data_IF_637332256528
#
_entry.id   IF_637332256528
#
_cell.length_a   1.000
_cell.length_b   1.000
_cell.length_c   1.000
_cell.angle_alpha   90.00
_cell.angle_beta   90.00
_cell.angle_gamma   90.00
#
_symmetry.space_group_name_H-M   'P 1'
#
loop_
_entity.id
_entity.type
_entity.pdbx_description
1 polymer ?
#
# COMPACT_ATOMS: atom_id res chain seq x y z
N UNK A 1 -8.24 4.00 -16.65
CA UNK A 1 -7.57 4.03 -15.22
C UNK A 1 -5.89 4.45 -15.99
N UNK A 2 -5.45 5.61 -14.58
CA UNK A 2 -4.20 5.96 -14.60
C UNK A 2 -3.82 5.43 -13.90
N UNK A 3 -2.26 4.79 -14.04
CA UNK A 3 -1.39 4.62 -12.46
C UNK A 3 -1.23 5.79 -11.91
N UNK A 4 -1.42 6.05 -10.16
CA UNK A 4 -0.84 6.81 -9.46
C UNK A 4 0.14 6.27 -8.17
N UNK A 5 0.52 4.94 -8.21
CA UNK A 5 1.42 4.93 -6.82
C UNK A 5 1.56 3.10 -7.61
N UNK A 6 3.22 2.88 -7.46
CA UNK A 6 3.60 1.39 -7.56
C UNK A 6 4.51 1.62 -6.08
N UNK A 7 4.53 0.41 -6.04
CA UNK A 7 5.37 -0.27 -4.59
C UNK A 7 5.88 -1.88 -4.94
N UNK A 8 7.03 -2.28 -4.31
CA UNK A 8 7.20 -2.85 -4.22
C UNK A 8 6.58 -3.47 -2.51
N UNK A 9 6.05 -4.99 -2.73
CA UNK A 9 5.62 -5.76 -1.48
C UNK A 9 6.89 -6.94 -1.70
N UNK A 10 7.47 -6.76 -0.47
CA UNK A 10 8.34 -8.27 0.16
C UNK A 10 7.80 -8.98 0.97
N UNK A 11 6.79 -9.06 0.92
CA UNK A 11 5.66 -9.98 1.87
C UNK A 11 5.88 -11.35 1.76
N UNK A 12 5.76 -11.22 0.07
CA UNK A 12 5.51 -12.67 -0.31
C UNK A 12 6.76 -13.02 -1.12
N UNK A 13 6.92 -14.26 -1.42
CA UNK A 13 8.27 -15.01 -1.88
C UNK A 13 7.39 -15.27 -2.97
N UNK A 14 7.93 -15.69 -4.68
CA UNK A 14 8.76 -14.36 -4.92
C UNK A 14 8.45 -12.81 -4.39
N UNK A 15 8.44 -11.81 -4.36
CA UNK A 15 8.31 -10.53 -4.26
C UNK A 15 7.24 -10.09 -5.14
N UNK A 16 6.12 -9.19 -4.72
CA UNK A 16 5.12 -8.54 -5.63
C UNK A 16 4.88 -7.40 -5.70
N UNK A 17 4.74 -6.66 -7.01
CA UNK A 17 4.62 -5.21 -7.05
C UNK A 17 2.29 -5.06 -7.40
N UNK A 18 2.82 -3.98 -6.66
CA UNK A 18 1.63 -3.28 -5.79
C UNK A 18 1.12 -2.45 -6.65
N UNK A 19 0.19 -1.82 -7.49
CA UNK A 19 -0.26 -0.60 -8.17
C UNK A 19 -1.86 -0.20 -7.35
N UNK A 20 -1.48 1.23 -7.49
CA UNK A 20 -2.46 2.09 -7.56
C UNK A 20 -3.16 3.04 -8.35
N UNK A 21 -4.43 2.42 -8.59
CA UNK A 21 -5.10 3.82 -9.94
C UNK A 21 -4.89 5.39 -9.08
N UNK A 22 -4.43 6.56 -9.92
CA UNK A 22 -5.11 8.04 -9.67
C UNK A 22 -6.21 8.08 -9.27
N UNK A 23 -6.62 8.84 -8.42
CA UNK A 23 -7.86 9.52 -8.45
C UNK A 23 -8.26 11.17 -7.79
N UNK A 24 -8.39 11.95 -8.46
CA UNK A 24 -8.45 12.99 -7.15
C UNK A 24 -8.84 12.88 -6.24
N UNK A 25 -8.58 13.64 -4.87
CA UNK A 25 -8.73 13.26 -3.63
C UNK A 25 -9.57 13.79 -2.82
N UNK A 26 -10.70 14.43 -3.36
CA UNK A 26 -12.23 14.30 -3.39
C UNK A 26 -12.56 13.70 -4.26
N UNK A 27 -12.19 12.98 -4.89
CA UNK A 27 -13.27 12.04 -6.06
C UNK A 27 -14.17 11.00 -5.27
N UNK A 28 -15.63 11.50 -5.48
CA UNK A 28 -16.52 10.46 -5.21
C UNK A 28 -16.53 9.20 -6.12
N UNK A 29 -15.21 8.86 -7.33
CA UNK A 29 -15.05 8.12 -7.80
C UNK A 29 -13.90 6.71 -6.72
N UNK A 30 -14.60 5.62 -7.06
CA UNK A 30 -13.64 4.46 -6.65
C UNK A 30 -12.40 4.60 -6.96
N UNK A 31 -11.04 3.74 -6.38
CA UNK A 31 -10.02 3.44 -6.29
C UNK A 31 -9.90 2.07 -6.72
N UNK A 32 -8.93 2.01 -7.87
CA UNK A 32 -8.52 0.30 -8.26
C UNK A 32 -7.35 0.00 -7.29
N UNK A 33 -6.74 -1.06 -6.82
CA UNK A 33 -5.98 -1.86 -6.84
C UNK A 33 -5.47 -2.94 -7.25
N UNK A 34 -4.29 -2.82 -7.52
CA UNK A 34 -3.59 -3.88 -7.71
C UNK A 34 -2.33 -4.74 -7.80
N UNK A 35 -2.11 -6.25 -7.17
CA UNK A 35 -1.13 -6.64 -7.20
C UNK A 35 -0.77 -7.43 -8.44
N UNK A 36 0.18 -7.68 -8.52
CA UNK A 36 1.28 -8.59 -9.64
C UNK A 36 2.11 -9.52 -8.95
N UNK A 37 1.98 -10.80 -9.61
CA UNK A 37 3.37 -11.36 -8.74
C UNK A 37 4.60 -10.89 -9.77
N UNK A 38 5.68 -11.10 -9.78
CA UNK A 38 7.19 -11.29 -10.47
C UNK A 38 7.03 -12.72 -11.37
N UNK A 39 7.99 -12.70 -12.21
CA UNK A 39 8.05 -13.85 -13.14
C UNK A 39 9.61 -14.32 -12.19
N UNK A 40 8.91 -15.52 -12.13
CA UNK A 40 10.14 -16.67 -11.59
C UNK A 40 11.02 -17.18 -12.37
N UNK A 41 11.18 -16.69 -13.53
CA UNK A 41 12.46 -17.27 -14.26
C UNK A 41 13.33 -16.48 -14.23
N UNK A 42 14.49 -17.02 -14.13
CA UNK A 42 15.77 -16.05 -14.27
C UNK A 42 16.32 -15.22 -15.17
N UNK A 43 15.95 -15.38 -16.64
CA UNK A 43 15.83 -14.56 -17.50
C UNK A 43 14.74 -13.49 -17.43
N UNK A 44 14.29 -13.28 -16.64
CA UNK A 44 13.01 -12.26 -16.81
C UNK A 44 12.79 -11.49 -14.82
N UNK A 45 13.76 -12.15 -14.24
CA UNK A 45 13.58 -11.56 -12.53
C UNK A 45 13.71 -10.19 -12.76
N UNK A 46 12.95 -9.78 -11.60
CA UNK A 46 12.35 -8.12 -11.44
C UNK A 46 11.39 -7.52 -12.28
N UNK A 47 11.07 -8.58 -13.43
CA UNK A 47 9.59 -8.08 -14.11
C UNK A 47 8.32 -8.75 -13.85
N UNK A 48 7.27 -7.96 -13.95
CA UNK A 48 5.79 -9.06 -13.89
C UNK A 48 5.82 -10.07 -14.71
N UNK A 49 5.15 -11.58 -13.99
CA UNK A 49 5.07 -12.51 -14.39
C UNK A 49 3.56 -11.98 -15.77
N UNK A 50 4.38 -12.97 -16.92
CA UNK A 50 3.15 -12.34 -18.03
C UNK A 50 2.99 -13.74 -18.77
N UNK A 51 1.61 -13.69 -19.23
CA UNK A 51 1.06 -14.95 -19.60
C UNK A 51 1.82 -15.16 -21.24
N UNK A 52 1.40 -15.75 -21.95
CA UNK A 52 1.79 -16.23 -23.45
C UNK A 52 1.68 -15.32 -24.50
N UNK A 53 0.73 -13.86 -24.28
CA UNK A 53 0.75 -12.78 -24.87
C UNK A 53 1.36 -11.97 -24.11
N UNK A 54 2.07 -11.95 -23.68
CA UNK A 54 3.03 -10.85 -22.62
C UNK A 54 1.91 -10.12 -21.80
N UNK A 55 0.82 -10.41 -21.11
CA UNK A 55 0.10 -9.58 -20.44
C UNK A 55 0.21 -9.82 -19.13
N UNK A 56 0.70 -9.02 -18.58
CA UNK A 56 0.58 -9.20 -16.66
C UNK A 56 -1.05 -9.10 -16.07
N UNK A 57 -1.10 -10.58 -15.53
CA UNK A 57 -2.65 -10.59 -15.05
C UNK A 57 -2.35 -9.68 -13.41
N UNK A 58 -3.61 -9.15 -13.09
CA UNK A 58 -3.59 -9.16 -11.85
C UNK A 58 -3.90 -10.33 -10.60
N UNK A 59 -3.14 -10.61 -9.45
CA UNK A 59 -3.25 -11.80 -8.80
C UNK A 59 -4.50 -11.63 -7.85
N UNK A 60 -4.20 -10.31 -7.30
CA UNK A 60 -5.52 -9.23 -6.67
C UNK A 60 -5.94 -8.31 -7.42
N UNK A 61 -7.12 -7.75 -7.27
CA UNK A 61 -7.93 -6.52 -7.64
C UNK A 61 -9.11 -6.52 -6.53
N UNK A 62 -8.79 -5.31 -5.97
CA UNK A 62 -9.42 -4.36 -5.13
C UNK A 62 -9.87 -3.31 -5.57
N UNK A 63 -11.56 -2.83 -5.27
CA UNK A 63 -11.83 -1.37 -5.76
C UNK A 63 -11.79 -0.79 -3.85
N UNK A 64 -11.63 0.50 -3.97
CA UNK A 64 -11.82 1.12 -2.98
C UNK A 64 -12.42 2.49 -2.42
N UNK A 65 -13.40 3.13 -2.03
CA UNK A 65 -14.02 4.28 -2.11
C UNK A 65 -12.98 5.15 -1.79
N UNK A 66 -11.76 5.02 -1.09
CA UNK A 66 -10.40 5.24 -1.05
C UNK A 66 -10.32 6.57 -2.45
N UNK A 67 -9.60 7.92 -2.06
CA UNK A 67 -9.16 8.58 -3.26
C UNK A 67 -8.03 9.41 -3.03
N UNK A 68 -7.26 9.75 -3.90
CA UNK A 68 -5.39 10.48 -3.68
C UNK A 68 -4.82 9.62 -2.97
N UNK A 69 -4.86 8.50 -3.66
CA UNK A 69 -3.81 7.30 -2.97
C UNK A 69 -2.31 7.88 -3.40
N UNK A 70 -1.21 7.88 -2.47
CA UNK A 70 -0.04 8.00 -2.75
C UNK A 70 1.00 6.79 -2.25
N UNK A 71 0.77 6.27 -1.27
CA UNK A 71 1.23 5.39 -0.72
C UNK A 71 0.10 3.80 -0.82
N UNK A 72 1.16 2.82 -1.15
CA UNK A 72 0.28 1.45 -1.02
C UNK A 72 0.79 0.35 -0.45
N UNK A 73 0.35 -0.64 -0.01
CA UNK A 73 1.42 -1.72 -0.03
C UNK A 73 0.30 -2.37 0.40
N UNK A 74 0.08 -3.88 -0.53
CA UNK A 74 -0.22 -5.37 -0.09
C UNK A 74 0.59 -6.33 1.00
N UNK A 75 0.37 -6.51 2.00
CA UNK A 75 0.40 -7.45 3.16
C UNK A 75 0.32 -8.62 3.36
N UNK A 76 0.92 -9.52 2.92
CA UNK A 76 0.08 -10.80 3.79
C UNK A 76 1.05 -11.42 4.51
N UNK A 77 0.49 -11.61 5.98
CA UNK A 77 0.71 -12.24 7.28
C UNK A 77 1.52 -13.71 6.60
N UNK A 78 2.59 -14.13 7.31
CA UNK A 78 2.46 -15.63 7.50
C UNK A 78 1.17 -16.36 8.15
N UNK A 79 0.96 -17.48 6.80
CA UNK A 79 -0.98 -18.20 7.50
C UNK A 79 -1.77 -17.35 7.22
N UNK A 80 -1.73 -15.86 6.75
CA UNK A 80 -3.02 -15.31 6.56
C UNK A 80 -3.69 -15.71 5.03
N UNK A 81 -4.98 -15.83 4.97
CA UNK A 81 -5.62 -15.78 3.52
C UNK A 81 -5.71 -14.99 2.29
N UNK A 82 -5.21 -13.69 3.00
CA UNK A 82 -5.30 -12.37 2.38
C UNK A 82 -4.64 -11.74 2.73
N UNK A 83 -4.49 -10.59 2.40
CA UNK A 83 -3.19 -9.45 2.38
C UNK A 83 -4.08 -8.49 3.03
N UNK A 84 -3.42 -7.96 3.94
CA UNK A 84 -3.82 -6.21 4.37
C UNK A 84 -3.07 -5.59 3.46
N UNK A 85 -4.09 -4.42 3.26
CA UNK A 85 -4.05 -2.79 2.46
C UNK A 85 -3.90 -1.78 3.19
N UNK A 86 -2.36 -1.27 3.04
CA UNK A 86 -1.66 -0.37 3.68
C UNK A 86 -1.74 1.05 2.82
N UNK A 87 -2.66 2.14 2.89
CA UNK A 87 -2.74 2.94 2.10
C UNK A 87 -2.53 4.39 2.55
N UNK A 88 -1.26 5.26 1.85
CA UNK A 88 -1.15 6.49 2.51
C UNK A 88 -1.60 7.64 1.77
N UNK A 89 -2.29 8.82 1.70
CA UNK A 89 -2.83 10.07 1.30
C UNK A 89 -2.47 10.84 1.83
N UNK A 90 -2.00 12.34 0.95
CA UNK A 90 -2.05 13.34 1.43
C UNK A 90 -2.79 13.79 2.50
N UNK A 91 -2.87 14.42 3.92
CA UNK A 91 -3.24 15.00 4.53
C UNK A 91 -4.38 16.28 4.30
N UNK A 92 -3.92 16.76 3.57
CA UNK A 92 -4.93 18.25 2.97
C UNK A 92 -5.98 17.47 2.37
N UNK A 93 -6.47 16.14 2.24
CA UNK A 93 -7.38 15.89 1.47
C UNK A 93 -8.82 15.04 1.84
N UNK A 94 -8.53 13.93 3.27
CA UNK A 94 -9.77 14.33 4.31
C UNK A 94 -9.24 14.43 5.49
N UNK A 95 -10.03 14.73 6.87
CA UNK A 95 -9.99 14.52 8.30
C UNK A 95 -10.40 13.65 8.77
N UNK A 96 -11.05 12.63 8.07
CA UNK A 96 -11.50 11.34 8.97
C UNK A 96 -10.94 9.88 8.44
N UNK A 97 -9.74 9.74 8.25
CA UNK A 97 -9.05 8.98 8.19
C UNK A 97 -7.27 9.02 8.19
N UNK A 98 -7.09 9.96 8.82
CA UNK A 98 -5.52 10.55 8.84
C UNK A 98 -4.96 9.96 7.71
N UNK A 99 -3.56 10.51 7.45
CA UNK A 99 -2.46 10.17 6.04
C UNK A 99 -2.12 8.65 5.99
N UNK A 100 -2.34 8.11 6.87
CA UNK A 100 -2.19 6.17 6.73
C UNK A 100 -3.01 5.44 7.24
N UNK A 101 -3.71 4.40 6.80
CA UNK A 101 -4.80 3.80 7.17
C UNK A 101 -4.59 2.39 6.95
N UNK A 102 -5.19 0.96 7.30
CA UNK A 102 -5.24 -0.62 6.69
C UNK A 102 -6.79 -0.53 6.22
N UNK A 103 -6.96 -1.56 5.18
CA UNK A 103 -8.20 -1.59 5.16
C UNK A 103 -7.89 -3.43 4.28
N UNK A 104 -9.20 -3.92 4.55
CA UNK A 104 -9.54 -5.27 3.73
C UNK A 104 -10.73 -5.04 3.06
N UNK A 105 -11.18 -6.87 2.79
CA UNK A 105 -12.52 -7.22 2.46
C UNK A 105 -13.53 -6.69 3.44
N UNK A 106 -12.97 -6.28 4.35
CA UNK A 106 -13.90 -7.08 5.57
C UNK A 106 -14.13 -5.41 6.09
N UNK A 107 -13.42 -4.02 6.43
CA UNK A 107 -13.37 -2.82 6.54
C UNK A 107 -12.24 -2.08 6.01
N UNK A 108 -12.14 -1.01 7.15
CA UNK A 108 -10.92 -0.13 6.86
C UNK A 108 -10.80 0.73 8.62
N UNK A 109 -9.70 0.45 9.00
CA UNK A 109 -9.14 1.33 10.34
C UNK A 109 -8.14 2.44 9.89
N UNK A 110 -8.38 3.41 10.54
CA UNK A 110 -7.24 4.17 10.24
C UNK A 110 -6.30 4.25 12.00
N UNK A 111 -5.00 4.78 11.58
CA UNK A 111 -4.12 5.05 12.17
C UNK A 111 -4.36 6.44 13.44
N UNK A 112 -4.00 6.24 14.32
CA UNK A 112 -4.85 7.38 15.48
C UNK A 112 -3.23 7.45 16.69
N UNK A 113 -2.95 8.53 16.62
CA UNK A 113 -1.48 8.85 17.72
C UNK A 113 -1.81 10.54 18.12
N UNK A 114 -1.08 10.20 19.10
CA UNK A 114 -0.97 11.54 20.59
C UNK A 114 -2.32 10.99 21.41
N UNK A 115 -1.91 12.24 22.44
CA UNK A 115 -2.86 12.33 23.70
C UNK A 115 -4.55 12.35 23.19
N UNK A 116 -4.81 12.85 22.13
CA UNK A 116 -6.36 13.76 21.86
C UNK A 116 -7.06 12.76 20.47
N UNK A 117 -6.27 11.84 20.59
CA UNK A 117 -7.17 10.51 19.29
C UNK A 117 -7.22 11.28 18.29
N UNK A 118 -5.97 12.02 17.98
CA UNK A 118 -5.75 12.66 16.41
C UNK A 118 -5.49 10.87 15.29
N UNK A 119 -5.82 11.69 14.11
CA UNK A 119 -5.28 10.56 13.13
C UNK A 119 -4.29 10.52 12.70
N UNK A 120 -3.33 11.80 13.02
CA UNK A 120 -2.22 12.08 12.12
C UNK A 120 -0.90 12.08 12.68
N UNK A 121 -0.13 10.69 12.62
CA UNK A 121 1.09 10.37 13.08
C UNK A 121 2.28 10.02 12.14
N UNK A 122 1.62 9.39 11.10
CA UNK A 122 2.65 9.09 9.68
C UNK A 122 2.71 9.85 8.78
N UNK A 123 3.62 10.32 8.27
CA UNK A 123 4.44 11.31 7.68
C UNK A 123 3.00 12.31 7.02
N UNK A 124 3.51 13.64 6.89
CA UNK A 124 2.64 14.55 6.48
C UNK A 124 3.88 14.09 4.67
N UNK A 125 2.67 13.34 3.74
CA UNK A 125 2.86 13.56 2.32
C UNK A 125 4.35 12.28 2.48
N UNK A 126 3.75 10.97 3.11
CA UNK A 126 4.35 9.88 2.83
C UNK A 126 3.98 9.15 1.16
N UNK A 127 4.87 8.83 0.76
CA UNK A 127 5.18 8.42 -0.79
C UNK A 127 4.61 7.34 -0.62
N UNK A 128 5.48 6.65 -1.88
CA UNK A 128 4.86 4.91 -2.00
C UNK A 128 5.37 4.19 -0.37
N UNK A 129 4.87 3.30 -0.62
CA UNK A 129 5.14 2.38 1.11
C UNK A 129 5.62 0.92 0.56
N UNK A 130 7.01 0.46 1.23
CA UNK A 130 7.55 -0.53 1.17
C UNK A 130 7.95 -1.27 1.63
N UNK A 131 7.74 -2.78 1.83
CA UNK A 131 7.80 -3.82 3.14
C UNK A 131 8.72 -4.79 3.03
N UNK A 132 9.75 -4.76 3.97
CA UNK A 132 10.94 -5.71 4.27
C UNK A 132 11.06 -6.29 4.91
N UNK A 133 10.32 -8.17 5.08
CA UNK A 133 10.38 -8.92 5.83
C UNK A 133 11.67 -9.20 6.77
N UNK A 134 12.36 -8.83 5.96
CA UNK A 134 13.84 -9.46 7.04
C UNK A 134 13.98 -8.49 8.31
N UNK A 135 13.69 -7.40 7.91
CA UNK A 135 13.70 -6.56 9.01
C UNK A 135 11.92 -6.17 9.81
N UNK A 136 11.20 -6.46 9.45
CA UNK A 136 9.71 -6.08 9.27
C UNK A 136 9.38 -4.36 9.44
N UNK A 137 10.07 -3.74 8.51
CA UNK A 137 10.52 -2.83 8.87
C UNK A 137 9.02 -2.52 7.11
N UNK A 138 8.73 -1.13 7.05
CA UNK A 138 8.13 -0.51 5.93
C UNK A 138 9.04 1.37 5.67
N UNK A 139 9.20 1.05 4.48
CA UNK A 139 9.75 2.07 3.77
C UNK A 139 9.13 3.05 3.28
N UNK A 140 8.91 4.75 3.52
CA UNK A 140 8.76 5.87 2.48
C UNK A 140 9.54 6.95 2.18
N UNK A 141 8.80 7.43 1.39
CA UNK A 141 9.66 8.65 1.15
C UNK A 141 8.90 10.00 1.47
N UNK A 142 9.24 10.81 1.93
CA UNK A 142 8.96 12.30 1.81
C UNK A 142 9.50 13.26 1.91
N UNK A 143 9.36 13.70 0.42
CA UNK A 143 9.94 15.12 0.10
C UNK A 143 11.21 14.04 -0.83
N UNK A 144 12.50 14.58 -0.53
CA UNK A 144 13.65 13.71 -0.50
C UNK A 144 14.42 13.31 0.80
N UNK A 145 13.63 13.06 1.67
CA UNK A 145 13.56 11.92 2.83
C UNK A 145 13.57 10.84 2.58
N UNK A 146 13.92 9.57 2.83
CA UNK A 146 13.78 8.37 3.05
C UNK A 146 13.83 7.92 4.42
N UNK A 147 12.54 7.23 4.85
CA UNK A 147 12.66 6.76 6.60
C UNK A 147 11.90 5.35 6.61
N UNK A 148 11.95 4.78 7.64
CA UNK A 148 11.44 3.29 7.83
C UNK A 148 11.00 3.28 9.45
N UNK A 149 9.44 2.72 9.47
CA UNK A 149 9.14 2.32 10.49
C UNK A 149 8.83 0.82 10.84
N UNK A 150 8.63 0.25 11.85
CA UNK A 150 8.35 -1.11 11.97
C UNK A 150 6.94 -0.99 11.75
N UNK A 151 6.44 -2.60 10.83
CA UNK A 151 5.20 -2.42 10.62
C UNK A 151 4.36 -2.47 11.93
N UNK A 152 4.61 -3.32 12.55
CA UNK A 152 4.34 -3.54 14.02
C UNK A 152 3.67 -2.15 14.77
N UNK A 153 4.70 -1.01 14.56
CA UNK A 153 4.45 0.01 14.73
C UNK A 153 3.34 0.67 14.33
N UNK A 154 3.19 0.60 13.32
CA UNK A 154 1.85 1.01 12.43
C UNK A 154 0.93 0.19 13.09
N UNK A 155 0.64 -0.84 13.08
CA UNK A 155 -0.37 -1.77 13.54
C UNK A 155 -0.68 -1.83 14.89
N UNK A 156 0.28 -1.49 15.64
CA UNK A 156 -0.37 -0.79 17.00
C UNK A 156 -0.76 0.57 17.00
N UNK A 157 -0.89 1.15 15.83
CA UNK A 157 -1.47 2.77 16.20
C UNK A 157 -2.95 2.72 15.46
N UNK A 158 -3.21 1.29 14.51
CA UNK A 158 -4.10 1.17 13.78
C UNK A 158 -6.14 0.86 15.13
N UNK A 159 -4.98 0.66 16.46
CA UNK A 159 -6.87 0.65 17.47
C UNK A 159 -6.12 -1.07 17.86
#
# INVERSE_FOLDING_TARGET
PRLGTLSLDRSTAPDSLVAGEWTPADSEEHSRLWRYDFDTHPARTGLPAVDATGIASAVEAYETEASGIRGLLSHRAAGADRADWYLGRDPGATDRQGSLWRQDTEGAEATRCGSENAPRCWGVQAGPLSYWEATGEVWSQSGRALFTVPLGSIESALG
#
